data_IF_568585263329
#
_entry.id   IF_568585263329
#
_cell.length_a   1.000
_cell.length_b   1.000
_cell.length_c   1.000
_cell.angle_alpha   90.00
_cell.angle_beta   90.00
_cell.angle_gamma   90.00
#
_symmetry.space_group_name_H-M   'P 1'
#
loop_
_entity.id
_entity.type
_entity.pdbx_description
1 polymer ?
#
# COMPACT_ATOMS: atom_id res chain seq x y z
N UNK A 1 20.49 0.06 -24.69
CA UNK A 1 21.07 -0.37 -23.78
C UNK A 1 20.59 0.37 -22.06
N UNK A 2 20.28 1.93 -22.17
CA UNK A 2 20.43 2.50 -21.38
C UNK A 2 18.72 2.12 -20.31
N UNK A 3 17.98 1.92 -21.24
CA UNK A 3 16.32 1.58 -20.80
C UNK A 3 16.31 0.27 -19.95
N UNK A 4 17.28 -0.62 -20.45
CA UNK A 4 17.15 -1.96 -19.93
C UNK A 4 17.83 -1.74 -18.35
N UNK A 5 18.71 -1.27 -18.41
CA UNK A 5 19.45 -0.74 -16.67
C UNK A 5 18.54 0.07 -16.33
N UNK A 6 17.60 0.68 -16.35
CA UNK A 6 16.78 1.58 -15.69
C UNK A 6 15.42 0.24 -15.36
N UNK A 7 15.38 -0.56 -16.04
CA UNK A 7 14.70 -1.73 -15.74
C UNK A 7 14.74 -3.00 -14.65
N UNK A 8 15.62 -2.83 -14.63
CA UNK A 8 16.90 -3.96 -14.09
C UNK A 8 16.97 -3.27 -12.63
N UNK A 9 17.49 -1.77 -12.65
CA UNK A 9 17.38 -1.43 -11.44
C UNK A 9 16.22 -1.25 -10.55
N UNK A 10 15.04 -0.54 -11.30
CA UNK A 10 13.84 -0.58 -11.14
C UNK A 10 12.84 -1.82 -10.16
N UNK A 11 12.86 -3.22 -11.42
CA UNK A 11 13.08 -4.88 -10.72
C UNK A 11 13.97 -5.30 -9.27
N UNK A 12 14.59 -4.40 -9.31
CA UNK A 12 15.65 -4.79 -8.26
C UNK A 12 15.49 -4.40 -7.04
N UNK A 13 14.75 -2.99 -7.19
CA UNK A 13 14.10 -2.00 -5.93
C UNK A 13 13.29 -2.44 -5.86
N UNK A 14 12.27 -3.16 -6.44
CA UNK A 14 10.97 -3.86 -6.47
C UNK A 14 10.93 -5.36 -5.36
N UNK A 15 11.99 -5.93 -5.60
CA UNK A 15 12.14 -7.58 -5.28
C UNK A 15 12.68 -7.13 -3.76
N UNK A 16 13.78 -6.00 -3.75
CA UNK A 16 13.95 -5.84 -2.27
C UNK A 16 12.94 -5.11 -1.01
N UNK A 17 11.44 -4.59 -1.45
CA UNK A 17 10.37 -4.30 -0.63
C UNK A 17 9.81 -5.83 -0.42
N UNK A 18 9.46 -6.43 -1.28
CA UNK A 18 8.76 -7.74 -1.10
C UNK A 18 9.30 -8.61 -0.20
N UNK A 19 10.83 -8.80 0.46
CA UNK A 19 11.63 -9.52 1.33
C UNK A 19 11.82 -8.90 2.70
N UNK A 20 11.25 -7.17 2.74
CA UNK A 20 11.24 -6.73 3.84
C UNK A 20 9.75 -6.76 4.25
N UNK A 21 9.19 -6.73 3.19
CA UNK A 21 7.57 -7.50 3.93
C UNK A 21 7.11 -8.67 4.54
N UNK A 22 8.02 -10.14 3.75
CA UNK A 22 7.64 -10.90 3.91
C UNK A 22 8.00 -11.47 5.94
N UNK A 23 8.46 -10.78 6.81
CA UNK A 23 8.69 -10.89 8.06
C UNK A 23 7.98 -9.88 9.00
N UNK A 24 7.17 -8.38 8.25
CA UNK A 24 6.62 -7.57 8.62
C UNK A 24 5.18 -7.79 9.10
N UNK A 25 4.60 -7.61 10.14
CA UNK A 25 3.34 -7.49 10.61
C UNK A 25 2.14 -6.36 9.63
N UNK A 26 3.44 -5.89 9.33
CA UNK A 26 2.46 -4.46 8.58
C UNK A 26 3.19 -4.16 6.53
N UNK A 27 1.94 -3.63 6.26
CA UNK A 27 2.11 -3.22 4.68
C UNK A 27 1.53 -1.78 4.70
N UNK A 28 1.99 -1.04 3.85
CA UNK A 28 2.10 0.24 3.52
C UNK A 28 2.00 0.17 1.96
N UNK A 29 0.77 0.67 1.59
CA UNK A 29 -0.17 1.13 -0.05
C UNK A 29 0.02 2.47 -0.32
N UNK A 30 -0.93 2.46 -1.69
CA UNK A 30 -1.04 3.80 -2.33
C UNK A 30 -2.91 3.41 -2.48
N UNK A 31 -3.44 4.20 -2.89
CA UNK A 31 -4.76 4.38 -3.59
C UNK A 31 -4.46 5.49 -4.71
N UNK A 32 -4.95 4.48 -5.74
CA UNK A 32 -4.77 5.31 -7.40
C UNK A 32 -6.03 5.18 -7.54
N UNK A 33 -6.23 6.68 -8.13
CA UNK A 33 -7.46 7.27 -8.46
C UNK A 33 -8.03 8.61 -8.08
N UNK A 34 -9.18 9.08 -8.36
CA UNK A 34 -9.93 9.96 -7.41
C UNK A 34 -10.71 9.31 -6.70
N UNK A 35 -10.54 9.68 -5.02
CA UNK A 35 -9.77 10.28 -4.40
C UNK A 35 -8.18 9.65 -4.59
N UNK A 36 -7.31 10.22 -4.25
CA UNK A 36 -6.06 9.68 -4.14
C UNK A 36 -5.31 9.65 -2.79
N UNK A 37 -4.41 8.37 -2.37
CA UNK A 37 -4.05 8.01 -1.02
C UNK A 37 -3.12 7.65 -0.66
N UNK A 38 -2.94 7.17 0.49
CA UNK A 38 -2.42 5.95 1.54
C UNK A 38 -3.17 4.95 1.97
N UNK A 39 -3.03 3.72 2.07
CA UNK A 39 -3.20 2.63 2.88
C UNK A 39 -2.44 1.99 3.34
N UNK A 40 -2.98 1.05 4.40
CA UNK A 40 -2.45 0.61 5.46
C UNK A 40 -2.79 -1.04 5.87
N UNK A 41 -2.13 -1.57 6.09
CA UNK A 41 -2.80 -2.98 6.89
C UNK A 41 -1.77 -3.21 7.81
N UNK A 42 -2.21 -3.70 8.92
CA UNK A 42 -1.57 -4.55 10.22
C UNK A 42 -1.99 -5.68 10.52
N UNK A 43 -0.96 -6.66 10.40
CA UNK A 43 -1.40 -8.04 11.12
C UNK A 43 -1.27 -7.97 12.20
N UNK A 44 -2.90 -8.67 12.97
CA UNK A 44 -2.46 -8.79 14.58
C UNK A 44 -2.00 -10.54 14.88
N UNK A 45 -2.48 -10.87 13.92
CA UNK A 45 -2.08 -12.08 13.81
C UNK A 45 -2.18 -12.81 12.12
N UNK A 46 -2.46 -14.17 12.51
CA UNK A 46 -1.82 -15.25 10.87
C UNK A 46 -3.07 -15.01 10.23
N UNK A 47 -4.23 -14.57 10.83
CA UNK A 47 -5.53 -14.70 10.71
C UNK A 47 -6.52 -13.57 10.93
N UNK A 48 -5.65 -12.26 11.76
CA UNK A 48 -6.99 -11.31 11.60
C UNK A 48 -5.68 -10.37 11.44
N UNK A 49 -6.26 -9.13 10.70
CA UNK A 49 -5.46 -7.83 10.52
C UNK A 49 -6.81 -6.85 11.18
N UNK A 50 -5.96 -4.88 11.08
CA UNK A 50 -6.80 -3.90 10.93
C UNK A 50 -6.31 -3.50 9.06
N UNK A 51 -7.18 -3.18 8.49
CA UNK A 51 -6.59 -2.54 7.38
C UNK A 51 -7.25 -0.61 7.35
N UNK A 52 -6.86 0.32 6.70
CA UNK A 52 -7.07 1.50 6.64
C UNK A 52 -6.78 2.34 5.38
N UNK A 53 -7.51 2.77 5.18
CA UNK A 53 -6.61 3.91 4.01
C UNK A 53 -7.35 5.44 4.35
N UNK A 54 -6.61 6.29 3.89
CA UNK A 54 -6.82 7.83 4.23
C UNK A 54 -6.12 8.10 2.65
N UNK A 55 -7.48 8.48 2.21
CA UNK A 55 -7.93 9.50 0.79
C UNK A 55 -8.10 10.45 0.43
N UNK A 56 -7.36 11.57 -0.40
CA UNK A 56 -7.68 13.24 -0.83
C UNK A 56 -8.55 13.09 -2.45
N UNK A 57 -9.48 13.47 -2.24
CA UNK A 57 -9.68 14.57 -3.46
C UNK A 57 -9.33 16.10 -4.02
N UNK A 58 -8.21 16.22 -4.62
CA UNK A 58 -7.63 17.51 -5.12
C UNK A 58 -8.44 18.95 -6.06
N UNK A 59 -9.77 17.86 -6.40
CA UNK A 59 -10.76 18.92 -7.44
C UNK A 59 -10.95 19.60 -6.78
N UNK A 60 -11.59 20.23 -7.51
CA UNK A 60 -13.06 21.63 -7.20
C UNK A 60 -13.79 21.72 -5.92
N UNK A 61 -14.47 20.20 -5.64
CA UNK A 61 -14.39 19.49 -4.35
C UNK A 61 -13.58 18.59 -3.67
N UNK A 62 -12.99 19.52 -2.61
CA UNK A 62 -11.59 18.91 -2.17
C UNK A 62 -12.91 17.96 -0.99
N UNK A 63 -12.45 16.59 -1.00
CA UNK A 63 -12.95 15.96 -0.03
C UNK A 63 -11.51 15.02 0.62
N UNK A 64 -12.12 14.40 1.77
CA UNK A 64 -11.16 13.73 2.50
C UNK A 64 -11.99 12.21 3.18
N UNK A 65 -11.29 10.84 2.56
CA UNK A 65 -12.23 9.86 3.23
C UNK A 65 -11.04 9.22 4.04
N UNK A 66 -10.98 8.74 5.14
CA UNK A 66 -10.86 7.69 5.94
C UNK A 66 -11.94 6.34 6.66
N UNK A 67 -10.88 5.25 5.84
CA UNK A 67 -11.98 4.40 6.32
C UNK A 67 -10.97 3.09 7.28
N UNK A 68 -11.47 2.49 7.59
CA UNK A 68 -10.49 0.79 8.18
C UNK A 68 -11.76 0.19 8.89
N UNK A 69 -11.14 -1.43 7.99
CA UNK A 69 -11.57 -2.63 8.43
C UNK A 69 -11.14 -3.45 9.13
N UNK A 70 -11.83 -3.98 9.80
CA UNK A 70 -10.98 -5.23 10.91
C UNK A 70 -11.13 -6.24 10.00
N UNK A 71 -10.63 -7.50 9.27
CA UNK A 71 -10.20 -8.47 8.73
C UNK A 71 -10.34 -10.04 9.56
N UNK A 72 -10.70 -10.44 9.46
CA UNK A 72 -10.82 -12.27 9.87
C UNK A 72 -10.90 -12.91 8.64
N UNK A 73 -9.52 -13.97 8.70
CA UNK A 73 -9.24 -14.65 7.78
C UNK A 73 -9.04 -16.21 8.49
N UNK A 74 -10.20 -16.87 7.47
CA UNK A 74 -9.97 -18.34 8.05
C UNK A 74 -9.14 -19.37 7.30
#
# INVERSE_FOLDING_TARGET
MKALLRIAILSSFMFSLSAYAANKRFGLGIVLGEPTGLSGQYWLSKNRAIDGAAAWSLNEESSFILQSTYLIYK
#
